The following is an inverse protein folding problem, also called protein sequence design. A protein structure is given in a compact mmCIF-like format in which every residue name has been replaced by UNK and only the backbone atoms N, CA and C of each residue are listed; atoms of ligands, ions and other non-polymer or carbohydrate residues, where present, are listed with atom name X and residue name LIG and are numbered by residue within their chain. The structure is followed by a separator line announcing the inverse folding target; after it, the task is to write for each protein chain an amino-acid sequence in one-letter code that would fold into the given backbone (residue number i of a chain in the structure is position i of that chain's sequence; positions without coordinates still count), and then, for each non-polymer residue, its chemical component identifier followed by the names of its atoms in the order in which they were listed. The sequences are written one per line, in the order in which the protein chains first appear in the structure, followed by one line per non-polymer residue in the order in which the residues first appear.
data_IF_676447803710
#
_entry.id   IF_676447803710
#
_cell.length_a   1.000
_cell.length_b   1.000
_cell.length_c   1.000
_cell.angle_alpha   90.00
_cell.angle_beta   90.00
_cell.angle_gamma   90.00
#
_symmetry.space_group_name_H-M   'P 1'
#
loop_
_entity.id
_entity.type
_entity.pdbx_description
1 polymer ?
#
# COMPACT_ATOMS: atom_id res chain seq x y z
N UNK A 1 -41.08 32.95 46.62
CA UNK A 1 -39.96 33.91 45.89
C UNK A 1 -38.82 32.92 46.27
N UNK A 2 -37.72 32.34 45.64
CA UNK A 2 -36.71 31.75 45.08
C UNK A 2 -36.60 30.57 46.26
N UNK A 3 -35.96 29.49 45.71
CA UNK A 3 -35.20 29.11 44.43
C UNK A 3 -35.11 27.26 45.15
N UNK A 4 -34.94 26.66 44.15
CA UNK A 4 -34.45 25.21 44.35
C UNK A 4 -32.74 25.13 44.19
N UNK A 5 -32.11 24.00 44.32
CA UNK A 5 -30.90 23.28 44.35
C UNK A 5 -30.49 22.58 44.68
N UNK A 6 -31.27 21.10 43.99
CA UNK A 6 -31.36 19.69 43.81
C UNK A 6 -29.94 19.21 43.76
N UNK A 7 -29.88 17.96 43.90
CA UNK A 7 -28.56 17.10 43.78
C UNK A 7 -27.71 16.89 42.86
N UNK A 8 -26.24 17.21 42.68
CA UNK A 8 -25.62 16.87 41.70
C UNK A 8 -25.24 15.31 41.74
N UNK A 9 -26.17 14.86 40.98
CA UNK A 9 -25.72 13.16 40.31
C UNK A 9 -24.71 12.70 39.02
N UNK A 10 -23.17 12.63 39.90
CA UNK A 10 -21.78 12.88 38.98
C UNK A 10 -22.26 11.42 37.70
N UNK A 11 -22.55 12.23 36.78
CA UNK A 11 -22.99 10.83 35.72
C UNK A 11 -21.49 11.24 34.85
N UNK A 12 -20.63 9.74 35.35
CA UNK A 12 -19.63 9.50 34.66
C UNK A 12 -19.88 8.86 33.56
N UNK A 13 -20.64 9.46 32.38
CA UNK A 13 -20.71 8.85 30.77
C UNK A 13 -19.13 8.58 30.58
N UNK A 14 -18.55 7.25 30.41
CA UNK A 14 -17.44 6.92 29.83
C UNK A 14 -17.88 6.35 28.28
N UNK A 15 -17.43 7.10 27.96
CA UNK A 15 -17.29 7.65 26.11
C UNK A 15 -16.12 6.60 25.89
N UNK A 16 -16.56 5.31 25.68
CA UNK A 16 -15.59 4.36 24.91
C UNK A 16 -15.69 4.80 23.72
N UNK A 17 -14.95 5.94 23.44
CA UNK A 17 -14.40 6.12 22.06
C UNK A 17 -13.59 4.57 21.85
N UNK A 18 -13.95 3.92 20.60
CA UNK A 18 -13.66 2.92 19.58
C UNK A 18 -12.76 4.32 19.40
N UNK A 19 -11.51 4.59 19.80
CA UNK A 19 -10.30 4.92 18.94
C UNK A 19 -10.52 4.21 17.58
N UNK A 20 -10.80 5.35 16.51
CA UNK A 20 -11.01 5.03 14.95
C UNK A 20 -8.82 5.18 14.60
N UNK A 21 -8.70 3.31 15.04
CA UNK A 21 -7.47 3.47 14.66
C UNK A 21 -7.20 4.02 13.22
N UNK A 22 -6.90 4.84 12.85
CA UNK A 22 -6.44 5.45 10.88
C UNK A 22 -5.98 4.23 10.37
N UNK A 23 -6.73 3.49 9.61
CA UNK A 23 -6.39 2.21 8.64
C UNK A 23 -5.57 2.86 8.32
N UNK A 24 -4.37 2.30 8.13
CA UNK A 24 -3.26 3.11 7.51
C UNK A 24 -3.38 2.07 6.17
N UNK A 25 -2.43 2.92 4.99
CA UNK A 25 -2.08 2.04 4.10
C UNK A 25 -1.54 0.61 3.79
N UNK A 26 -2.30 -0.08 3.10
CA UNK A 26 -1.57 -1.92 3.37
C UNK A 26 -2.28 -2.86 2.24
N UNK A 27 -1.55 -3.76 2.02
CA UNK A 27 -1.88 -4.55 1.37
C UNK A 27 -2.88 -6.00 1.51
N UNK A 28 -3.38 -5.71 0.68
CA UNK A 28 -4.69 -7.26 0.81
C UNK A 28 -4.32 -8.25 0.12
N UNK A 29 -3.46 -8.23 -0.78
CA UNK A 29 -3.13 -9.71 -1.49
C UNK A 29 -2.00 -9.32 -2.09
N UNK A 30 -0.76 -10.30 -2.18
CA UNK A 30 0.19 -10.14 -2.94
C UNK A 30 0.52 -11.83 -3.70
N UNK A 31 1.02 -11.39 -5.09
CA UNK A 31 1.64 -12.58 -5.95
C UNK A 31 3.21 -12.33 -6.64
N UNK A 32 3.27 -13.51 -6.67
CA UNK A 32 4.65 -13.56 -7.55
C UNK A 32 4.84 -14.51 -8.60
N UNK A 33 5.06 -13.75 -9.56
CA UNK A 33 5.48 -14.44 -10.85
C UNK A 33 6.81 -14.35 -10.93
N UNK A 34 7.32 -15.35 -11.68
CA UNK A 34 9.12 -15.42 -11.96
C UNK A 34 9.44 -16.44 -13.39
N UNK A 35 9.89 -15.91 -14.40
CA UNK A 35 10.14 -16.13 -15.99
C UNK A 35 11.42 -15.78 -15.76
N UNK A 36 12.11 -17.04 -15.89
CA UNK A 36 13.73 -16.90 -16.54
C UNK A 36 14.58 -16.25 -15.33
N UNK A 37 14.52 -15.01 -15.39
CA UNK A 37 15.78 -14.15 -14.53
C UNK A 37 14.86 -13.15 -13.97
N UNK A 38 13.24 -12.80 -14.22
CA UNK A 38 12.66 -12.17 -14.16
C UNK A 38 11.85 -12.55 -12.81
N UNK A 39 11.78 -11.72 -11.98
CA UNK A 39 11.15 -11.90 -10.84
C UNK A 39 10.07 -10.40 -10.49
N UNK A 40 8.59 -10.46 -10.72
CA UNK A 40 7.38 -9.33 -10.94
C UNK A 40 6.51 -9.65 -9.44
N UNK A 41 6.53 -8.71 -8.89
CA UNK A 41 5.55 -8.80 -7.89
C UNK A 41 4.36 -7.88 -7.94
N UNK A 42 2.80 -8.34 -7.89
CA UNK A 42 2.15 -7.92 -7.76
C UNK A 42 1.02 -8.22 -6.69
N UNK A 43 0.48 -6.77 -6.59
CA UNK A 43 0.05 -6.32 -5.26
C UNK A 43 -1.18 -5.38 -5.64
N UNK A 44 -2.61 -6.08 -4.69
CA UNK A 44 -3.50 -5.18 -4.19
C UNK A 44 -3.35 -4.27 -2.60
N UNK A 45 -3.44 -2.85 -3.04
CA UNK A 45 -3.34 -1.87 -1.88
C UNK A 45 -4.36 -1.13 -1.76
N UNK A 46 -4.93 -1.19 -0.34
CA UNK A 46 -6.00 -0.13 -0.38
C UNK A 46 -5.29 0.70 0.30
N UNK A 47 -5.90 2.42 -0.10
CA UNK A 47 -4.64 3.67 0.10
C UNK A 47 -5.47 4.38 1.53
N UNK A 48 -6.71 3.61 1.78
CA UNK A 48 -7.40 3.69 2.67
C UNK A 48 -7.81 5.59 2.74
N UNK A 49 -8.21 6.17 1.71
CA UNK A 49 -8.55 7.57 1.49
C UNK A 49 -10.05 7.45 0.96
N UNK A 50 -10.47 8.52 1.22
CA UNK A 50 -12.15 8.34 0.64
C UNK A 50 -11.54 9.03 -0.93
N UNK A 51 -10.69 9.58 -1.50
CA UNK A 51 -10.41 10.18 -2.27
C UNK A 51 -8.91 10.13 -2.49
N UNK A 52 -8.18 9.46 -3.47
CA UNK A 52 -6.64 10.02 -3.99
C UNK A 52 -6.63 10.78 -4.89
N UNK A 53 -6.31 11.91 -4.03
CA UNK A 53 -6.15 13.55 -4.93
C UNK A 53 -5.14 13.44 -5.58
N UNK A 54 -3.99 12.82 -5.06
CA UNK A 54 -2.38 13.20 -5.28
C UNK A 54 -2.39 11.52 -5.67
N UNK A 55 -2.20 11.41 -7.47
CA UNK A 55 -1.67 9.78 -7.47
C UNK A 55 -0.28 9.66 -7.57
N UNK A 56 0.52 10.34 -7.88
CA UNK A 56 2.03 10.56 -8.40
C UNK A 56 2.38 10.30 -6.62
N UNK A 57 2.38 10.97 -5.29
CA UNK A 57 2.30 10.66 -4.23
C UNK A 57 2.15 9.20 -4.00
N UNK A 58 1.11 9.25 -3.99
CA UNK A 58 0.48 7.83 -3.37
C UNK A 58 1.18 6.89 -4.00
N UNK A 59 1.43 6.70 -5.09
CA UNK A 59 2.25 6.06 -5.74
C UNK A 59 3.91 5.73 -5.29
N UNK A 60 4.37 6.73 -5.10
CA UNK A 60 5.54 6.75 -4.84
C UNK A 60 5.77 6.29 -3.62
N UNK A 61 4.53 6.43 -2.23
CA UNK A 61 4.34 6.21 -0.98
C UNK A 61 4.27 4.45 -1.07
N UNK A 62 3.47 3.56 -1.71
CA UNK A 62 3.42 2.73 -1.97
C UNK A 62 4.56 1.92 -2.33
N UNK A 63 5.70 2.40 -3.03
CA UNK A 63 6.67 1.55 -3.73
C UNK A 63 7.55 1.97 -2.67
N UNK A 64 7.97 3.43 -1.71
CA UNK A 64 8.72 3.44 -0.55
C UNK A 64 8.24 2.22 0.58
N UNK A 65 6.78 1.55 0.70
CA UNK A 65 6.71 0.64 1.73
C UNK A 65 6.91 -0.89 1.24
N UNK A 66 6.96 -1.25 0.22
CA UNK A 66 7.65 -1.88 -1.41
C UNK A 66 8.75 -1.94 0.09
N UNK A 67 9.70 -1.45 -0.52
CA UNK A 67 11.27 -1.15 -0.63
C UNK A 67 11.77 -1.33 1.22
N UNK A 68 11.16 -0.72 1.89
CA UNK A 68 11.02 -0.39 3.78
C UNK A 68 10.46 -1.77 3.92
N UNK A 69 10.00 -2.75 3.02
CA UNK A 69 9.05 -4.18 4.07
C UNK A 69 8.27 -3.57 4.83
N UNK A 70 7.15 -2.91 4.80
CA UNK A 70 6.86 -2.25 6.63
C UNK A 70 5.32 -2.05 6.54
N UNK A 71 4.36 -2.58 5.48
CA UNK A 71 3.07 -2.57 5.31
C UNK A 71 2.95 -3.67 6.51
N UNK A 72 1.40 -3.19 7.26
CA UNK A 72 1.01 -3.71 7.93
C UNK A 72 0.83 -4.82 8.49
N UNK A 73 0.06 -5.36 7.23
CA UNK A 73 -0.01 -6.75 7.10
C UNK A 73 0.44 -7.90 6.31
N UNK A 74 0.78 -7.98 5.28
CA UNK A 74 1.77 -8.29 4.39
C UNK A 74 3.77 -7.80 4.71
N UNK A 75 4.17 -8.94 4.89
CA UNK A 75 5.54 -8.90 4.53
C UNK A 75 6.53 -9.58 3.38
N UNK A 76 6.55 -9.13 2.27
CA UNK A 76 7.52 -10.15 1.38
C UNK A 76 8.55 -10.81 1.93
N UNK A 77 9.01 -11.70 1.18
CA UNK A 77 10.19 -12.40 1.70
C UNK A 77 11.14 -12.14 0.50
N UNK A 78 12.49 -11.23 0.42
CA UNK A 78 13.42 -11.22 -0.40
C UNK A 78 14.41 -12.04 0.15
N UNK A 79 14.67 -12.67 0.74
CA UNK A 79 16.02 -13.94 0.67
C UNK A 79 15.85 -14.47 0.04
N UNK A 80 14.51 -15.64 -0.51
CA UNK A 80 14.58 -16.43 -1.95
C UNK A 80 15.11 -15.97 -3.63
N UNK A 81 14.48 -14.80 -3.56
CA UNK A 81 14.24 -14.04 -5.33
C UNK A 81 14.80 -12.85 -4.65
N UNK A 82 15.34 -12.46 -3.96
CA UNK A 82 15.73 -10.43 -3.90
C UNK A 82 14.75 -9.69 -4.04
N UNK A 83 15.06 -8.39 -4.25
CA UNK A 83 13.91 -7.40 -4.82
C UNK A 83 13.15 -7.75 -6.07
N UNK A 84 12.07 -7.88 -6.60
CA UNK A 84 11.41 -8.01 -7.54
C UNK A 84 11.98 -6.48 -8.61
N UNK A 85 11.94 -7.36 -9.84
CA UNK A 85 12.42 -6.43 -11.12
C UNK A 85 10.87 -5.41 -11.74
N UNK A 86 10.31 -5.77 -11.39
CA UNK A 86 8.70 -5.10 -11.36
C UNK A 86 7.85 -5.08 -10.16
N UNK A 87 7.22 -4.41 -9.91
CA UNK A 87 6.25 -4.38 -9.10
C UNK A 87 4.36 -3.70 -10.09
N UNK A 88 3.57 -4.51 -9.91
CA UNK A 88 2.37 -4.44 -10.43
C UNK A 88 1.90 -3.87 -9.41
N UNK A 89 0.77 -2.90 -9.39
CA UNK A 89 -0.26 -2.10 -8.44
C UNK A 89 -1.31 -2.09 -8.65
N UNK A 90 -2.59 -2.76 -7.96
CA UNK A 90 -3.49 -2.07 -8.23
C UNK A 90 -4.14 -1.28 -6.76
N UNK A 91 -4.38 -0.12 -6.80
CA UNK A 91 -4.51 0.40 -5.58
C UNK A 91 -6.15 1.24 -5.79
N UNK A 92 -6.59 0.47 -4.77
CA UNK A 92 -7.97 0.73 -4.36
C UNK A 92 -8.20 1.45 -2.91
N UNK A 93 -9.44 2.60 -3.01
CA UNK A 93 -9.75 3.09 -1.83
C UNK A 93 -10.58 3.15 -1.00
N UNK A 94 -10.74 1.62 -0.77
CA UNK A 94 -11.55 1.00 0.44
C UNK A 94 -11.58 -0.77 0.12
N UNK A 95 -11.35 -1.43 0.97
CA UNK A 95 -11.78 -3.02 0.76
C UNK A 95 -12.65 -3.14 0.30
N UNK A 96 -14.02 -2.66 0.27
CA UNK A 96 -15.22 -2.11 -0.62
C UNK A 96 -15.18 -2.52 -1.73
N UNK A 97 -14.32 -1.45 -2.15
CA UNK A 97 -14.00 -1.17 -3.10
C UNK A 97 -12.80 -2.16 -4.24
N UNK A 98 -12.41 -3.13 -3.33
CA UNK A 98 -11.72 -4.35 -3.23
C UNK A 98 -12.46 -5.32 -4.03
N UNK A 99 -12.95 -5.63 -2.83
CA UNK A 99 -14.73 -6.47 -3.30
C UNK A 99 -15.56 -6.76 -4.57
N UNK A 100 -15.29 -5.32 -4.71
CA UNK A 100 -16.58 -4.98 -6.13
C UNK A 100 -15.26 -5.29 -7.32
N UNK A 101 -14.22 -5.12 -7.20
CA UNK A 101 -13.24 -5.11 -8.46
C UNK A 101 -13.27 -3.56 -9.10
N UNK A 102 -13.90 -2.52 -8.24
CA UNK A 102 -13.53 -0.95 -8.67
C UNK A 102 -12.09 -0.93 -8.13
N UNK A 103 -11.10 0.05 -9.01
CA UNK A 103 -9.77 0.23 -8.81
C UNK A 103 -9.83 1.35 -8.80
N UNK A 104 -9.13 2.14 -7.83
CA UNK A 104 -9.33 3.68 -8.40
C UNK A 104 -7.79 4.18 -9.21
N UNK A 105 -7.50 3.45 -9.00
CA UNK A 105 -6.17 3.40 -10.47
C UNK A 105 -5.37 2.59 -10.31
N UNK A 106 -4.31 2.09 -11.28
CA UNK A 106 -3.39 0.96 -11.65
C UNK A 106 -2.25 1.34 -12.09
N UNK A 107 -0.71 0.78 -11.40
CA UNK A 107 0.39 1.27 -12.26
C UNK A 107 1.75 0.17 -12.04
N UNK A 108 2.48 0.16 -13.20
CA UNK A 108 3.49 -0.53 -12.68
C UNK A 108 4.74 0.11 -12.42
N UNK A 109 5.82 0.16 -11.45
CA UNK A 109 7.20 0.30 -11.21
C UNK A 109 8.12 -0.68 -11.85
N UNK A 110 8.87 -0.49 -12.76
CA UNK A 110 9.32 -1.12 -13.79
C UNK A 110 10.64 -0.25 -14.42
N UNK A 111 11.39 -1.34 -15.08
CA UNK A 111 13.07 -0.67 -15.40
C UNK A 111 12.90 -1.87 -16.90
N UNK A 112 13.58 -0.76 -17.99
CA UNK A 112 13.57 -1.73 -19.18
C UNK A 112 14.71 -3.02 -18.88
N UNK A 113 14.56 -4.17 -19.63
CA UNK A 113 14.93 -4.96 -19.44
C UNK A 113 16.46 -5.07 -20.29
N UNK A 114 17.66 -5.54 -19.20
CA UNK A 114 19.30 -5.39 -19.54
C UNK A 114 18.74 -6.23 -20.91
N UNK A 115 19.12 -5.99 -22.20
CA UNK A 115 19.95 -6.71 -23.10
C UNK A 115 21.02 -6.79 -23.54
N UNK A 116 22.01 -5.77 -23.13
CA UNK A 116 23.47 -6.13 -23.23
C UNK A 116 24.13 -7.32 -22.10
N UNK A 117 23.39 -7.53 -21.04
CA UNK A 117 23.54 -8.12 -20.46
C UNK A 117 22.18 -9.45 -19.38
N UNK A 118 22.14 -10.25 -20.10
CA UNK A 118 20.81 -11.03 -19.80
C UNK A 118 20.54 -11.68 -18.64
N UNK A 119 21.63 -11.94 -18.48
CA UNK A 119 21.82 -12.65 -16.85
C UNK A 119 21.63 -11.79 -15.76
N UNK A 120 21.95 -9.93 -15.63
CA UNK A 120 22.00 -9.16 -14.40
C UNK A 120 20.93 -8.36 -14.73
N UNK A 121 19.51 -8.45 -14.43
CA UNK A 121 18.39 -7.79 -14.24
C UNK A 121 18.96 -6.68 -13.16
N UNK A 122 18.03 -5.58 -13.52
CA UNK A 122 18.02 -4.54 -12.29
C UNK A 122 17.17 -4.72 -11.27
N UNK A 123 17.03 -4.59 -10.21
CA UNK A 123 15.67 -4.46 -9.29
C UNK A 123 15.81 -2.97 -8.17
N UNK A 124 14.25 -3.06 -8.22
CA UNK A 124 13.66 -2.16 -7.62
C UNK A 124 14.29 -1.24 -5.97
N UNK A 125 15.43 -2.14 -5.47
CA UNK A 125 16.43 -1.61 -4.44
C UNK A 125 17.71 -1.08 -5.26
N UNK A 126 18.45 -2.18 -5.77
CA UNK A 126 19.88 -1.73 -5.95
C UNK A 126 20.00 -1.10 -6.96
N UNK A 127 19.25 0.08 -8.11
CA UNK A 127 19.04 0.67 -9.43
C UNK A 127 18.31 1.39 -9.36
N UNK A 128 17.75 1.99 -8.19
CA UNK A 128 16.09 2.42 -8.06
C UNK A 128 16.47 3.86 -9.09
N UNK A 129 17.28 4.53 -9.43
CA UNK A 129 17.18 5.22 -10.50
C UNK A 129 16.77 4.70 -11.89
N UNK A 130 16.69 3.63 -11.94
CA UNK A 130 16.55 3.04 -13.74
C UNK A 130 14.60 2.72 -13.74
N UNK A 131 14.15 2.88 -12.69
CA UNK A 131 13.23 2.98 -12.35
C UNK A 131 11.89 3.79 -12.59
N UNK A 132 10.58 3.59 -13.38
CA UNK A 132 9.51 3.76 -13.51
C UNK A 132 8.77 3.94 -13.11
N UNK A 133 7.73 5.07 -12.65
CA UNK A 133 6.18 4.66 -12.65
C UNK A 133 5.07 4.74 -13.42
N UNK A 134 4.34 3.54 -14.37
CA UNK A 134 4.02 3.45 -15.60
C UNK A 134 2.52 3.17 -15.49
N UNK A 135 1.18 4.56 -15.57
CA UNK A 135 0.15 4.69 -15.39
C UNK A 135 -0.51 3.40 -16.43
N UNK A 136 -1.56 2.54 -15.99
CA UNK A 136 -2.25 1.97 -17.11
C UNK A 136 -3.77 2.60 -16.91
#
# INVERSE_FOLDING_TARGET
MKLLGTWALLSCILLSGCTNESVEMDVLSSHNSTSGNWYELSINVIADKDTISDKDACSHEIIQHVLDNDFHSIRFSYDLNGYPNEVAVDVFTSEKDFQRGKTAYSFDYVTDFNTENVDMQNNIKDNPDEFKIQYK
#
